data_IF_288891017474
#
_entry.id   IF_288891017474
#
_cell.length_a   1.000
_cell.length_b   1.000
_cell.length_c   1.000
_cell.angle_alpha   90.00
_cell.angle_beta   90.00
_cell.angle_gamma   90.00
#
_symmetry.space_group_name_H-M   'P 1'
#
loop_
_entity.id
_entity.type
_entity.pdbx_description
1 polymer ?
#
# COMPACT_ATOMS: atom_id res chain seq x y z
N UNK A 1 17.83 24.25 -7.22
CA UNK A 1 18.77 22.69 -7.23
C UNK A 1 18.12 22.06 -7.10
N UNK A 2 17.61 21.06 -7.47
CA UNK A 2 16.84 19.70 -7.22
C UNK A 2 17.72 19.06 -7.07
N UNK A 3 18.09 17.78 -6.12
CA UNK A 3 18.68 16.99 -6.21
C UNK A 3 18.17 15.67 -6.60
N UNK A 4 18.20 15.38 -7.43
CA UNK A 4 17.49 14.01 -8.29
C UNK A 4 17.32 12.60 -7.01
N UNK A 5 16.21 11.89 -7.00
CA UNK A 5 16.00 10.72 -6.07
C UNK A 5 16.75 9.76 -6.78
N UNK A 6 18.26 9.19 -6.49
CA UNK A 6 18.92 8.28 -7.12
C UNK A 6 18.43 6.81 -7.67
N UNK A 7 16.99 6.58 -7.28
CA UNK A 7 16.27 5.36 -8.09
C UNK A 7 14.85 5.50 -8.21
N UNK A 8 15.29 6.59 -9.28
CA UNK A 8 14.21 6.30 -10.53
C UNK A 8 13.80 5.18 -11.57
N UNK A 9 13.82 3.99 -11.70
CA UNK A 9 13.97 3.06 -12.70
C UNK A 9 13.35 3.02 -13.95
N UNK A 10 12.17 4.55 -13.92
CA UNK A 10 11.23 4.31 -14.74
C UNK A 10 11.33 5.44 -15.99
N UNK A 11 12.26 6.15 -16.17
CA UNK A 11 12.99 6.46 -17.50
C UNK A 11 12.87 6.17 -18.65
N UNK A 12 11.80 5.84 -19.63
CA UNK A 12 11.58 5.75 -20.98
C UNK A 12 10.46 4.40 -21.02
N UNK A 13 9.23 5.08 -21.66
CA UNK A 13 8.40 3.90 -22.62
C UNK A 13 6.82 5.01 -23.24
N UNK A 14 6.98 5.48 -23.98
CA UNK A 14 5.84 5.76 -24.67
C UNK A 14 5.17 4.64 -24.89
N UNK A 15 3.25 4.33 -25.21
CA UNK A 15 3.07 2.99 -25.15
C UNK A 15 1.86 4.39 -26.03
N UNK A 16 1.76 3.67 -27.13
CA UNK A 16 0.49 3.60 -28.43
C UNK A 16 -1.23 2.75 -27.80
N UNK A 17 -1.67 3.58 -28.04
CA UNK A 17 -3.09 3.04 -27.63
C UNK A 17 -4.04 2.49 -29.06
N UNK A 18 -4.14 1.73 -29.55
CA UNK A 18 -5.24 0.94 -30.07
C UNK A 18 -6.49 1.12 -29.96
N UNK A 19 -7.69 1.42 -30.71
CA UNK A 19 -9.04 2.21 -30.06
C UNK A 19 -10.07 1.18 -29.91
N UNK A 20 -10.97 1.47 -29.24
CA UNK A 20 -11.93 0.31 -28.30
C UNK A 20 -13.10 0.23 -28.87
N UNK A 21 -13.54 -0.84 -29.31
CA UNK A 21 -15.10 -1.40 -29.70
C UNK A 21 -15.82 -1.73 -28.33
N UNK A 22 -17.08 -1.22 -28.33
CA UNK A 22 -18.23 -0.81 -27.78
C UNK A 22 -18.98 -2.32 -27.27
N UNK A 23 -18.57 -3.21 -26.16
CA UNK A 23 -20.07 -4.15 -25.94
C UNK A 23 -20.34 -3.23 -24.44
N UNK A 24 -21.33 -3.12 -24.21
CA UNK A 24 -22.55 -3.52 -23.03
C UNK A 24 -21.93 -3.93 -22.46
N UNK A 25 -20.64 -4.39 -21.42
CA UNK A 25 -20.45 -4.84 -20.21
C UNK A 25 -21.15 -4.77 -18.72
N UNK A 26 -22.16 -5.21 -18.21
CA UNK A 26 -22.30 -5.48 -16.78
C UNK A 26 -21.12 -4.47 -15.79
N UNK A 27 -20.80 -3.55 -15.48
CA UNK A 27 -19.70 -2.92 -14.51
C UNK A 27 -19.22 -3.71 -13.99
N UNK A 28 -17.76 -4.03 -14.46
CA UNK A 28 -17.11 -5.17 -14.05
C UNK A 28 -17.09 -4.51 -12.14
N UNK A 29 -17.33 -5.22 -10.90
CA UNK A 29 -17.31 -5.33 -9.70
C UNK A 29 -15.38 -4.75 -9.80
N UNK A 30 -15.36 -3.69 -8.91
CA UNK A 30 -14.11 -3.53 -8.51
C UNK A 30 -13.64 -3.69 -6.79
N UNK A 31 -12.58 -4.65 -6.56
CA UNK A 31 -12.30 -4.57 -5.21
C UNK A 31 -11.48 -3.30 -5.15
N UNK A 32 -11.27 -2.25 -4.41
CA UNK A 32 -10.07 -1.39 -3.78
C UNK A 32 -9.43 -1.82 -2.23
N UNK A 33 -8.25 -2.37 -2.40
CA UNK A 33 -7.33 -3.08 -1.35
C UNK A 33 -6.91 -2.04 -1.03
N UNK A 34 -7.51 -1.74 0.44
CA UNK A 34 -6.68 -0.60 0.99
C UNK A 34 -5.99 -0.91 2.70
N UNK A 35 -4.72 -0.03 2.08
CA UNK A 35 -4.21 -0.27 3.48
C UNK A 35 -2.73 0.44 3.39
N UNK A 36 -1.62 0.86 4.10
CA UNK A 36 -0.31 1.30 3.91
C UNK A 36 0.22 0.22 3.33
N UNK A 37 1.58 0.94 3.32
CA UNK A 37 2.27 -0.12 2.50
C UNK A 37 3.01 -1.21 3.86
N UNK A 38 3.39 -2.18 3.31
CA UNK A 38 4.30 -3.49 4.51
C UNK A 38 2.48 -3.73 5.53
N UNK A 39 1.09 -3.43 5.00
CA UNK A 39 0.42 -3.99 6.12
C UNK A 39 -0.32 -5.39 5.44
N UNK A 40 0.56 -5.87 4.51
CA UNK A 40 0.25 -7.30 4.09
C UNK A 40 -0.83 -6.83 2.73
N UNK A 41 -0.70 -5.65 2.23
CA UNK A 41 -1.91 -5.24 1.28
C UNK A 41 -1.87 -6.14 0.22
N UNK A 42 -0.11 -6.76 -0.19
CA UNK A 42 0.34 -7.63 -1.66
C UNK A 42 -0.04 -9.46 -1.06
N UNK A 43 -0.15 -9.88 0.18
CA UNK A 43 -0.65 -10.98 0.47
C UNK A 43 -2.11 -10.62 0.04
N UNK A 44 -3.17 -9.67 0.72
CA UNK A 44 -4.29 -9.61 0.67
C UNK A 44 -4.68 -9.85 -0.74
N UNK A 45 -3.91 -8.83 -1.70
CA UNK A 45 -4.27 -8.83 -3.69
C UNK A 45 -4.04 -10.05 -3.95
N UNK A 46 -3.14 -10.93 -3.52
CA UNK A 46 -2.84 -12.22 -4.40
C UNK A 46 -3.98 -13.28 -3.82
N UNK A 47 -4.32 -13.21 -2.24
CA UNK A 47 -5.57 -13.68 -2.01
C UNK A 47 -6.78 -13.71 -2.59
N UNK A 48 -6.92 -12.62 -2.80
CA UNK A 48 -8.01 -12.10 -3.68
C UNK A 48 -8.05 -12.62 -4.89
N UNK A 49 -6.78 -12.57 -5.61
CA UNK A 49 -6.30 -13.11 -7.07
C UNK A 49 -6.98 -14.37 -7.21
N UNK A 50 -6.45 -15.11 -6.05
CA UNK A 50 -6.61 -16.71 -6.59
C UNK A 50 -8.04 -16.99 -5.75
N UNK A 51 -8.66 -16.11 -5.59
CA UNK A 51 -10.76 -16.40 -5.69
C UNK A 51 -10.81 -15.46 -7.24
N UNK A 52 -10.05 -15.82 -8.38
CA UNK A 52 -10.48 -15.33 -9.64
C UNK A 52 -10.49 -14.03 -9.93
N UNK A 53 -10.32 -12.92 -8.91
CA UNK A 53 -9.90 -11.71 -8.90
C UNK A 53 -9.11 -11.09 -10.36
N UNK A 54 -9.42 -10.40 -11.11
CA UNK A 54 -8.42 -9.70 -12.41
C UNK A 54 -7.75 -8.72 -11.67
N UNK A 55 -6.51 -8.68 -11.58
CA UNK A 55 -5.42 -7.99 -10.86
C UNK A 55 -4.57 -7.10 -12.22
N UNK A 56 -4.54 -7.60 -13.04
CA UNK A 56 -3.69 -7.33 -14.37
C UNK A 56 -2.94 -8.53 -14.66
N UNK A 57 -2.40 -8.49 -16.51
CA UNK A 57 -1.52 -9.31 -16.87
C UNK A 57 0.15 -9.06 -15.75
N UNK A 58 0.12 -10.72 -15.83
CA UNK A 58 1.70 -10.39 -15.07
C UNK A 58 2.69 -9.35 -15.59
N UNK A 59 3.13 -8.70 -16.84
CA UNK A 59 3.84 -7.52 -17.60
C UNK A 59 3.26 -6.68 -16.91
N UNK A 60 2.23 -6.24 -16.72
CA UNK A 60 1.35 -5.08 -16.23
C UNK A 60 1.87 -4.92 -14.41
N UNK A 61 2.01 -5.85 -14.06
CA UNK A 61 2.20 -5.88 -12.98
C UNK A 61 3.77 -5.21 -12.70
N UNK A 62 3.71 -5.29 -11.05
CA UNK A 62 5.38 -4.80 -10.93
C UNK A 62 5.94 -5.95 -10.17
N UNK A 63 7.23 -6.36 -11.13
CA UNK A 63 8.02 -7.83 -10.61
C UNK A 63 8.12 -7.99 -9.42
N UNK A 64 8.45 -8.89 -9.10
CA UNK A 64 8.45 -9.34 -7.35
C UNK A 64 10.05 -8.67 -7.02
N UNK A 65 10.95 -8.19 -6.40
CA UNK A 65 11.98 -7.56 -5.65
C UNK A 65 11.96 -8.71 -4.73
N UNK A 66 13.68 -9.26 -4.59
CA UNK A 66 13.79 -10.94 -3.88
C UNK A 66 13.95 -10.38 -2.52
N UNK A 67 14.78 -8.94 -2.04
CA UNK A 67 14.69 -8.79 -0.41
C UNK A 67 14.00 -7.89 -0.37
N UNK A 68 12.72 -7.57 -0.94
CA UNK A 68 11.80 -6.45 -0.65
C UNK A 68 10.23 -7.20 -0.25
N UNK A 69 9.92 -8.05 -1.81
CA UNK A 69 8.90 -8.51 -1.75
C UNK A 69 8.90 -9.80 -2.64
N UNK A 70 9.31 -10.92 -2.55
CA UNK A 70 9.61 -12.23 -3.23
C UNK A 70 8.31 -12.91 -3.60
N UNK A 71 7.63 -12.97 -3.34
CA UNK A 71 6.10 -12.95 -3.94
C UNK A 71 4.88 -12.28 -4.76
N UNK A 72 6.04 -11.23 -5.06
CA UNK A 72 5.49 -10.13 -6.05
C UNK A 72 4.21 -8.79 -5.24
N UNK A 73 4.55 -7.55 -5.64
CA UNK A 73 3.87 -6.90 -5.30
C UNK A 73 2.25 -6.29 -5.72
N UNK A 74 1.69 -7.14 -6.96
CA UNK A 74 0.40 -7.45 -7.18
C UNK A 74 -0.23 -5.56 -7.70
N UNK A 75 0.54 -5.01 -7.84
CA UNK A 75 0.41 -3.62 -8.00
C UNK A 75 0.56 -3.22 -9.45
N UNK A 76 -0.57 -2.54 -9.95
CA UNK A 76 -0.12 -2.65 -11.58
C UNK A 76 0.80 -1.20 -11.96
N UNK A 77 1.73 -1.01 -12.46
CA UNK A 77 2.72 -0.36 -12.88
C UNK A 77 1.85 0.90 -13.65
N UNK A 78 0.99 1.25 -14.60
CA UNK A 78 0.27 1.91 -14.69
C UNK A 78 -0.32 2.72 -13.53
N UNK A 79 -1.06 2.27 -12.74
CA UNK A 79 -1.80 2.81 -11.66
C UNK A 79 -0.50 3.50 -10.93
N UNK A 80 0.22 2.85 -10.29
CA UNK A 80 1.31 3.11 -9.60
C UNK A 80 1.86 4.95 -10.38
N UNK A 81 2.15 4.71 -11.89
CA UNK A 81 2.82 6.18 -12.25
C UNK A 81 1.71 6.84 -12.12
N UNK A 82 0.42 6.77 -12.17
CA UNK A 82 -0.44 7.41 -11.97
C UNK A 82 -0.67 8.75 -11.02
N UNK A 83 -0.84 7.55 -9.53
CA UNK A 83 -0.51 7.82 -8.41
C UNK A 83 1.32 8.48 -7.87
N UNK A 84 2.04 7.91 -8.66
CA UNK A 84 3.30 9.00 -8.29
C UNK A 84 3.28 10.09 -9.06
N UNK A 85 2.94 10.60 -10.22
CA UNK A 85 2.70 11.49 -10.80
C UNK A 85 1.86 12.76 -10.13
N UNK A 86 0.67 12.04 -10.04
CA UNK A 86 0.04 12.95 -8.86
C UNK A 86 0.58 13.81 -7.68
N UNK A 87 1.13 12.92 -6.91
CA UNK A 87 1.36 13.18 -6.19
C UNK A 87 2.95 13.80 -6.09
N UNK A 88 3.54 13.88 -7.23
CA UNK A 88 4.99 14.59 -7.61
C UNK A 88 4.40 15.98 -7.95
N UNK A 89 3.56 15.85 -8.71
CA UNK A 89 2.77 17.19 -8.96
C UNK A 89 2.11 17.94 -7.87
N UNK A 90 1.86 17.59 -6.20
CA UNK A 90 1.69 18.40 -5.59
C UNK A 90 2.93 18.27 -4.17
N UNK A 91 4.21 18.02 -4.62
CA UNK A 91 5.10 18.00 -3.96
C UNK A 91 5.58 17.03 -2.85
N UNK A 92 5.08 16.12 -3.43
CA UNK A 92 4.36 14.71 -2.25
C UNK A 92 5.12 13.51 -3.06
N UNK A 93 5.30 12.62 -1.88
CA UNK A 93 5.53 11.26 -2.44
C UNK A 93 5.26 10.33 -1.35
N UNK A 94 5.83 9.42 -1.55
CA UNK A 94 4.97 7.69 -0.98
C UNK A 94 4.98 8.01 0.30
N UNK A 95 6.36 8.73 0.56
CA UNK A 95 6.68 8.62 2.15
C UNK A 95 7.50 10.69 2.40
N UNK A 96 6.88 11.05 1.56
CA UNK A 96 6.88 12.83 2.32
C UNK A 96 5.28 13.11 1.56
N UNK A 97 4.14 13.33 2.78
CA UNK A 97 2.77 13.61 2.43
C UNK A 97 2.56 14.27 3.79
N UNK A 98 3.53 14.64 4.48
CA UNK A 98 2.88 15.69 5.45
C UNK A 98 1.93 16.79 5.45
N UNK A 99 2.09 17.71 4.35
CA UNK A 99 1.18 18.99 4.10
C UNK A 99 0.07 18.03 2.73
N UNK A 100 0.29 16.68 2.22
CA UNK A 100 -0.69 16.29 1.37
C UNK A 100 -2.25 16.30 1.80
N UNK A 101 -2.86 16.96 1.16
CA UNK A 101 -4.41 17.40 1.35
C UNK A 101 -4.99 17.17 0.31
N UNK A 102 -5.72 16.12 -0.13
CA UNK A 102 -6.41 15.96 -1.47
C UNK A 102 -7.30 17.35 -1.97
N UNK A 103 -8.49 17.49 -0.85
CA UNK A 103 -9.05 18.87 -1.32
C UNK A 103 -8.57 20.42 -1.23
N UNK A 104 -6.98 20.31 -0.89
CA UNK A 104 -6.17 21.50 -1.63
C UNK A 104 -5.50 21.27 -2.95
N UNK A 105 -5.80 19.83 -2.91
CA UNK A 105 -5.24 19.71 -4.88
C UNK A 105 -6.20 20.57 -6.15
N UNK A 106 -5.90 20.77 -6.96
CA UNK A 106 -6.94 21.58 -7.70
C UNK A 106 -7.97 20.89 -8.34
N UNK A 107 -9.16 20.96 -8.76
CA UNK A 107 -9.97 20.17 -9.02
C UNK A 107 -9.59 19.87 -10.81
N UNK A 108 -9.36 20.36 -11.53
CA UNK A 108 -8.72 20.10 -13.00
C UNK A 108 -7.57 19.23 -13.01
N UNK A 109 -6.67 18.90 -11.26
CA UNK A 109 -5.33 17.61 -11.43
C UNK A 109 -6.38 16.56 -11.21
N UNK A 110 -7.49 16.22 -9.92
CA UNK A 110 -8.21 15.81 -9.62
C UNK A 110 -9.18 14.86 -11.05
N UNK A 111 -9.54 15.55 -12.11
CA UNK A 111 -10.32 15.40 -12.87
C UNK A 111 -9.08 14.14 -13.82
N UNK A 112 -7.99 15.03 -14.24
CA UNK A 112 -7.27 14.60 -14.94
C UNK A 112 -6.84 13.12 -14.81
N UNK A 113 -6.48 12.78 -12.94
CA UNK A 113 -6.15 11.62 -12.59
C UNK A 113 -7.65 10.50 -12.79
N UNK A 114 -8.76 11.23 -12.06
CA UNK A 114 -9.38 10.36 -12.48
C UNK A 114 -9.95 9.34 -14.09
N UNK A 115 -9.65 10.90 -15.10
CA UNK A 115 -9.70 10.60 -16.57
C UNK A 115 -8.34 9.24 -16.77
N UNK A 116 -7.48 9.67 -16.04
CA UNK A 116 -6.16 8.19 -16.77
C UNK A 116 -6.40 7.17 -16.06
N UNK A 117 -6.82 6.75 -14.57
CA UNK A 117 -7.28 5.87 -13.75
C UNK A 117 -8.66 5.34 -14.68
N UNK A 118 -9.65 5.92 -15.28
CA UNK A 118 -10.98 5.09 -15.69
C UNK A 118 -10.43 4.98 -17.06
N UNK A 119 -9.61 5.22 -17.99
CA UNK A 119 -9.08 4.78 -18.80
C UNK A 119 -8.23 3.40 -19.15
N UNK A 120 -7.49 3.47 -17.78
CA UNK A 120 -6.83 2.23 -17.30
C UNK A 120 -7.93 1.36 -17.09
N UNK A 121 -8.66 1.06 -16.02
CA UNK A 121 -9.80 0.64 -15.58
C UNK A 121 -11.14 0.28 -16.82
N UNK A 122 -10.92 0.50 -17.73
CA UNK A 122 -11.48 0.65 -18.98
C UNK A 122 -10.86 -0.59 -19.65
N UNK A 123 -9.52 -0.49 -19.71
CA UNK A 123 -8.77 -1.67 -20.39
C UNK A 123 -8.96 -2.76 -19.99
N UNK A 124 -8.57 -2.92 -18.19
CA UNK A 124 -9.26 -4.22 -17.39
C UNK A 124 -10.73 -4.76 -17.41
N UNK A 125 -11.51 -4.04 -17.70
CA UNK A 125 -12.73 -4.37 -17.67
C UNK A 125 -12.98 -5.39 -19.14
N UNK A 126 -12.10 -5.19 -19.97
CA UNK A 126 -12.16 -6.36 -21.16
C UNK A 126 -11.93 -8.07 -20.53
N UNK A 127 -11.62 -8.44 -19.74
CA UNK A 127 -11.38 -9.55 -18.93
C UNK A 127 -12.11 -10.21 -18.55
N UNK A 128 -13.47 -9.08 -18.09
CA UNK A 128 -14.80 -10.11 -18.51
C UNK A 128 -14.96 -10.39 -16.54
N UNK A 129 -14.58 -9.87 -15.56
CA UNK A 129 -14.42 -10.75 -13.95
C UNK A 129 -14.25 -9.85 -13.37
N UNK A 130 -14.42 -9.86 -12.09
CA UNK A 130 -14.25 -9.02 -11.22
C UNK A 130 -13.04 -8.36 -10.87
N UNK A 131 -12.62 -7.41 -10.65
CA UNK A 131 -11.42 -6.62 -10.96
C UNK A 131 -10.78 -6.04 -9.16
N UNK A 132 -9.34 -6.15 -9.35
CA UNK A 132 -8.84 -6.08 -7.93
C UNK A 132 -7.84 -5.00 -8.64
N UNK A 133 -7.76 -3.72 -7.56
CA UNK A 133 -7.22 -2.75 -7.71
C UNK A 133 -5.85 -2.57 -6.09
N UNK A 134 -4.94 -2.57 -6.17
CA UNK A 134 -4.09 -2.41 -4.72
C UNK A 134 -2.78 -1.45 -5.74
N UNK A 135 -2.45 -0.42 -4.70
CA UNK A 135 -1.57 0.62 -4.16
C UNK A 135 -1.87 1.47 -2.97
N UNK A 136 -0.66 0.74 -1.70
CA UNK A 136 -1.01 1.59 -0.81
C UNK A 136 -1.20 2.71 -0.77
N UNK A 137 -1.08 3.75 -1.92
CA UNK A 137 -1.90 5.17 -1.68
C UNK A 137 -2.90 5.43 -2.78
N UNK A 138 -4.09 4.54 -2.59
CA UNK A 138 -5.03 3.91 -2.56
C UNK A 138 -5.82 4.84 -1.19
N UNK A 139 -5.20 4.86 0.06
CA UNK A 139 -4.92 5.49 0.97
C UNK A 139 -5.41 6.97 1.04
N UNK A 140 -4.71 7.83 -0.53
CA UNK A 140 -4.65 9.06 -0.32
C UNK A 140 -5.55 9.26 -1.37
N UNK A 141 -6.01 8.31 -2.54
CA UNK A 141 -6.67 8.66 -3.54
C UNK A 141 -7.75 8.39 -3.67
N UNK A 142 -8.46 7.37 -2.76
CA UNK A 142 -9.57 7.02 -2.37
C UNK A 142 -10.85 7.78 -3.04
N UNK A 143 -10.74 9.25 -2.99
CA UNK A 143 -12.22 10.04 -3.34
C UNK A 143 -11.90 10.40 -4.94
N UNK A 144 -10.95 9.90 -5.44
CA UNK A 144 -11.02 10.27 -6.87
C UNK A 144 -10.91 9.19 -7.76
N UNK A 145 -11.60 7.63 -6.90
CA UNK A 145 -11.57 6.83 -7.19
C UNK A 145 -13.00 6.59 -7.31
N UNK A 146 -13.78 6.72 -6.14
CA UNK A 146 -15.04 7.67 -6.51
C UNK A 146 -15.98 8.07 -7.02
N UNK A 147 -14.68 9.03 -7.46
CA UNK A 147 -15.76 9.93 -8.71
C UNK A 147 -16.16 8.99 -10.00
N UNK A 148 -15.71 7.82 -10.09
CA UNK A 148 -15.68 6.86 -11.30
C UNK A 148 -16.26 5.13 -11.07
N UNK A 149 -15.75 4.93 -9.83
CA UNK A 149 -15.88 3.33 -9.71
C UNK A 149 -17.09 3.40 -8.91
N UNK A 150 -18.18 3.36 -9.56
CA UNK A 150 -19.49 2.68 -9.05
C UNK A 150 -19.64 1.87 -7.81
N UNK A 151 -19.97 2.66 -6.68
CA UNK A 151 -20.06 1.18 -5.79
C UNK A 151 -18.90 0.15 -5.25
N UNK A 152 -17.89 0.31 -5.26
CA UNK A 152 -16.58 -0.59 -5.27
C UNK A 152 -16.48 -1.50 -3.63
N UNK A 153 -16.50 -2.76 -3.55
CA UNK A 153 -16.01 -3.18 -2.79
C UNK A 153 -14.99 -2.75 -1.91
N UNK A 154 -14.36 -2.77 -0.92
CA UNK A 154 -13.27 -1.92 0.35
C UNK A 154 -13.33 -3.00 0.67
N UNK A 155 -11.80 -3.36 0.90
CA UNK A 155 -11.44 -4.12 1.68
C UNK A 155 -9.84 -3.73 2.15
N UNK A 156 -10.24 -3.54 3.42
CA UNK A 156 -9.12 -2.67 4.35
C UNK A 156 -7.84 -3.84 5.37
N UNK A 157 -6.90 -3.97 5.11
CA UNK A 157 -6.48 -4.70 5.74
C UNK A 157 -5.57 -4.05 7.10
N UNK A 158 -5.38 -4.69 8.21
CA UNK A 158 -4.87 -3.69 9.37
C UNK A 158 -3.71 -5.05 9.68
N UNK A 159 -2.96 -4.70 10.13
CA UNK A 159 -1.39 -4.82 10.53
C UNK A 159 -0.80 -3.95 11.20
N UNK A 160 -0.30 -4.71 12.84
CA UNK A 160 0.47 -4.18 13.82
C UNK A 160 1.34 -2.67 13.40
N UNK A 161 1.32 -1.06 13.77
CA UNK A 161 2.30 -0.24 13.24
C UNK A 161 3.45 -0.59 13.61
N UNK A 162 3.95 -1.13 14.55
CA UNK A 162 5.12 -1.45 15.12
C UNK A 162 5.68 -2.13 13.96
N UNK A 163 4.88 -3.39 13.75
CA UNK A 163 5.71 -4.24 12.69
C UNK A 163 5.84 -3.90 11.25
N UNK A 164 4.74 -2.70 10.85
CA UNK A 164 4.37 -2.46 9.34
C UNK A 164 6.08 -1.39 9.75
N UNK A 165 6.65 -0.89 10.56
CA UNK A 165 7.97 0.04 11.09
C UNK A 165 8.99 -0.64 10.50
N UNK A 166 8.44 -1.53 11.14
CA UNK A 166 10.09 -2.83 11.14
C UNK A 166 10.50 -3.97 10.27
N UNK A 167 9.10 -4.15 9.30
CA UNK A 167 9.23 -4.50 8.01
C UNK A 167 9.89 -3.21 6.94
N UNK A 168 9.35 -2.01 7.00
CA UNK A 168 9.84 -0.63 6.63
C UNK A 168 11.43 -0.95 6.67
N UNK A 169 11.84 -0.31 7.98
CA UNK A 169 13.33 -0.39 7.97
C UNK A 169 14.05 -1.38 7.71
N UNK A 170 13.75 -2.59 7.63
CA UNK A 170 14.14 -3.99 6.85
C UNK A 170 14.64 -3.83 5.41
N UNK A 171 13.46 -3.58 4.92
CA UNK A 171 13.91 -3.14 3.51
C UNK A 171 14.17 -2.08 2.58
N UNK A 172 13.95 -1.45 3.71
CA UNK A 172 14.96 -0.25 3.25
C UNK A 172 15.88 0.45 4.74
N UNK A 173 17.20 -0.37 5.02
CA UNK A 173 17.86 0.20 6.04
C UNK A 173 18.11 2.00 5.58
N UNK A 174 18.42 2.16 6.89
CA UNK A 174 19.33 3.57 7.51
C UNK A 174 18.46 4.51 6.99
N UNK A 175 17.12 4.49 6.40
CA UNK A 175 16.53 5.83 5.78
C UNK A 175 15.51 6.04 6.52
N UNK A 176 14.69 5.43 7.88
CA UNK A 176 13.56 5.72 8.58
C UNK A 176 13.47 5.53 9.90
N UNK A 177 13.17 6.81 10.58
CA UNK A 177 13.13 6.18 11.60
C UNK A 177 11.90 5.47 12.07
N UNK A 178 11.66 4.55 13.11
CA UNK A 178 10.64 4.22 14.07
C UNK A 178 8.94 5.37 13.65
N UNK A 179 9.17 6.11 15.17
CA UNK A 179 8.71 7.54 14.83
C UNK A 179 7.98 7.99 13.70
N UNK A 180 8.99 8.21 12.47
CA UNK A 180 8.73 8.73 11.14
C UNK A 180 7.45 7.62 10.72
N UNK A 181 7.83 6.43 10.38
CA UNK A 181 6.89 5.23 9.87
C UNK A 181 5.15 5.09 10.74
N UNK A 182 5.55 5.55 12.04
CA UNK A 182 4.73 5.41 12.72
C UNK A 182 3.69 6.83 12.56
N UNK A 183 4.07 7.75 12.31
CA UNK A 183 3.10 8.94 11.94
C UNK A 183 2.82 8.89 10.15
N UNK A 184 3.33 8.38 9.49
CA UNK A 184 3.26 8.38 8.51
C UNK A 184 2.15 7.32 8.19
N UNK A 185 1.79 5.69 8.96
CA UNK A 185 0.70 4.82 8.78
C UNK A 185 -0.30 5.82 9.37
N UNK A 186 -0.11 6.64 10.24
CA UNK A 186 -1.12 7.65 10.80
C UNK A 186 -2.00 8.02 9.69
N UNK A 187 -0.91 9.01 9.29
CA UNK A 187 -1.22 9.64 7.64
C UNK A 187 -2.23 8.94 6.94
N UNK A 188 -1.71 7.97 6.61
CA UNK A 188 -2.23 7.04 5.38
C UNK A 188 -3.83 6.38 6.03
N UNK A 189 -3.93 6.11 7.19
CA UNK A 189 -5.20 5.37 7.74
C UNK A 189 -5.87 6.59 7.72
N UNK A 190 -5.73 7.72 8.28
CA UNK A 190 -6.59 8.95 8.22
C UNK A 190 -6.96 8.93 6.52
N UNK A 191 -5.96 9.37 6.25
CA UNK A 191 -6.60 9.94 4.77
C UNK A 191 -7.89 8.55 4.38
N UNK A 192 -7.29 7.30 4.45
CA UNK A 192 -8.60 6.50 4.22
C UNK A 192 -9.51 6.57 4.77
N UNK A 193 -9.45 6.40 6.18
CA UNK A 193 -10.92 6.42 7.05
C UNK A 193 -11.69 7.58 6.42
N UNK A 194 -11.05 8.46 6.14
CA UNK A 194 -11.68 9.99 6.15
C UNK A 194 -12.38 10.05 4.72
N UNK A 195 -11.57 9.53 3.19
CA UNK A 195 -12.78 9.04 2.49
C UNK A 195 -14.06 7.88 2.09
N UNK A 196 -13.74 6.73 3.41
CA UNK A 196 -14.53 5.43 3.65
C UNK A 196 -15.61 5.80 4.63
N UNK A 197 -15.38 7.25 5.52
CA UNK A 197 -16.71 6.87 6.18
C UNK A 197 -17.81 7.60 5.77
N UNK A 198 -19.19 7.09 6.61
CA UNK A 198 -20.19 6.55 6.24
C UNK A 198 -20.47 5.59 4.86
N UNK A 199 -19.23 4.71 4.40
CA UNK A 199 -19.23 4.06 3.48
C UNK A 199 -19.13 2.01 4.42
N UNK A 200 -19.22 1.32 3.77
CA UNK A 200 -19.16 -0.16 4.16
C UNK A 200 -18.01 -0.76 3.55
N UNK A 201 -17.08 -1.34 4.35
CA UNK A 201 -15.47 -1.74 3.99
C UNK A 201 -16.08 -3.06 5.13
N UNK A 202 -14.87 -4.03 4.12
CA UNK A 202 -14.52 -5.35 5.23
C UNK A 202 -13.54 -5.12 5.54
N UNK A 203 -12.80 -5.04 6.95
CA UNK A 203 -11.60 -5.11 7.36
C UNK A 203 -11.06 -6.54 7.75
N UNK A 204 -9.70 -6.47 7.08
CA UNK A 204 -9.26 -8.19 7.53
C UNK A 204 -7.77 -7.99 8.01
N UNK A 205 -7.86 -8.38 9.69
CA UNK A 205 -6.65 -8.73 10.10
C UNK A 205 -5.43 -9.64 9.45
N UNK A 206 -4.18 -9.24 8.97
CA UNK A 206 -3.02 -9.63 8.61
C UNK A 206 -2.30 -10.89 9.71
N UNK A 207 -2.42 -10.36 10.61
CA UNK A 207 -1.99 -11.47 12.11
C UNK A 207 -3.25 -12.65 11.46
N UNK A 208 -4.83 -12.66 11.54
CA UNK A 208 -5.41 -13.73 11.26
C UNK A 208 -5.47 -14.56 10.03
N UNK A 209 -4.97 -13.56 8.86
CA UNK A 209 -4.80 -14.12 7.23
C UNK A 209 -3.47 -15.27 7.69
N UNK A 210 -2.51 -15.14 8.70
CA UNK A 210 -1.54 -15.70 8.48
C UNK A 210 -1.31 -16.77 9.81
N UNK A 211 -2.50 -16.99 10.72
CA UNK A 211 -2.77 -17.89 11.58
C UNK A 211 -3.89 -18.85 11.21
N UNK A 212 -4.63 -18.61 10.46
CA UNK A 212 -5.85 -18.97 10.20
C UNK A 212 -6.54 -18.98 8.38
N UNK A 213 -5.33 -18.83 7.97
CA UNK A 213 -5.64 -18.69 6.65
C UNK A 213 -7.17 -19.29 6.13
N UNK A 214 -7.70 -20.50 6.12
CA UNK A 214 -8.80 -21.33 5.45
C UNK A 214 -9.81 -20.13 6.23
N UNK A 215 -10.18 -19.93 7.50
CA UNK A 215 -11.04 -19.27 7.98
C UNK A 215 -11.38 -17.66 7.83
N UNK A 216 -9.92 -17.37 7.32
CA UNK A 216 -10.03 -15.74 7.45
C UNK A 216 -10.49 -15.72 5.79
N UNK A 217 -9.93 -16.43 5.00
CA UNK A 217 -10.48 -16.52 3.26
C UNK A 217 -12.02 -16.67 3.25
N UNK A 218 -12.07 -17.57 3.70
CA UNK A 218 -13.91 -17.80 3.74
C UNK A 218 -14.59 -16.74 4.45
N UNK A 219 -14.35 -15.63 5.24
CA UNK A 219 -14.51 -14.63 5.85
C UNK A 219 -14.63 -13.34 4.44
N UNK A 220 -13.36 -13.46 4.12
CA UNK A 220 -12.83 -12.43 2.97
C UNK A 220 -14.14 -12.85 1.79
N UNK A 221 -13.96 -13.81 0.79
CA UNK A 221 -15.20 -14.73 0.04
C UNK A 221 -16.37 -13.87 0.20
N UNK A 222 -17.37 -14.55 1.47
CA UNK A 222 -18.30 -14.05 1.83
C UNK A 222 -18.52 -12.56 2.02
N UNK A 223 -17.23 -12.06 2.64
CA UNK A 223 -17.55 -10.29 2.56
C UNK A 223 -17.56 -9.35 1.21
N UNK A 224 -16.92 -10.18 0.41
CA UNK A 224 -16.78 -9.56 -0.96
C UNK A 224 -18.13 -10.02 -1.54
N UNK A 225 -18.45 -11.01 -1.68
CA UNK A 225 -20.16 -11.31 -1.80
C UNK A 225 -20.93 -10.49 -2.08
N UNK A 226 -21.33 -10.18 0.13
CA UNK A 226 -21.87 -9.49 0.45
C UNK A 226 -22.04 -7.63 -0.44
N UNK A 227 -20.38 -7.25 -0.98
CA UNK A 227 -20.09 -6.08 -1.57
C UNK A 227 -20.53 -6.03 -2.96
N UNK A 228 -21.28 -7.35 -3.67
CA UNK A 228 -21.32 -7.50 -4.98
C UNK A 228 -20.48 -8.22 -5.89
N UNK A 229 -19.56 -8.49 -5.50
CA UNK A 229 -18.39 -9.54 -6.10
C UNK A 229 -18.80 -11.14 -6.44
N UNK A 230 -20.53 -11.05 -6.52
CA UNK A 230 -20.67 -12.48 -6.77
C UNK A 230 -20.07 -13.15 -7.72
N UNK A 231 -19.82 -12.85 -8.34
CA UNK A 231 -18.28 -13.12 -9.53
C UNK A 231 -16.81 -14.14 -9.24
N UNK A 232 -16.89 -13.91 -8.31
CA UNK A 232 -15.51 -14.82 -7.60
C UNK A 232 -15.73 -15.94 -7.15
N UNK A 233 -15.80 -17.10 -8.16
CA UNK A 233 -15.65 -18.92 -7.38
C UNK A 233 -15.45 -18.81 -6.04
N UNK A 234 -15.45 -19.89 -5.55
CA UNK A 234 -15.30 -20.30 -4.43
C UNK A 234 -13.95 -20.41 -4.08
N UNK A 235 -12.81 -20.01 -2.74
CA UNK A 235 -11.84 -19.47 -2.54
C UNK A 235 -11.74 -21.30 -2.41
N UNK A 236 -10.27 -21.25 -2.87
CA UNK A 236 -9.47 -22.95 -2.81
C UNK A 236 -8.46 -22.42 -1.21
N UNK A 237 -9.06 -23.01 -0.13
CA UNK A 237 -8.06 -23.12 0.55
C UNK A 237 -6.18 -24.04 0.69
N UNK A 238 -6.27 -24.48 -0.33
CA UNK A 238 -4.84 -25.39 -0.26
C UNK A 238 -3.81 -24.45 -1.08
N UNK A 239 -4.38 -23.72 -1.73
CA UNK A 239 -3.49 -22.74 -2.67
C UNK A 239 -2.83 -21.92 -2.19
N UNK A 240 -4.03 -21.15 -0.68
CA UNK A 240 -3.21 -19.59 0.03
C UNK A 240 -1.98 -20.47 0.83
N UNK A 241 -1.73 -22.01 1.72
CA UNK A 241 -1.22 -22.17 2.32
C UNK A 241 0.16 -22.76 1.51
N UNK A 242 0.28 -22.27 0.70
CA UNK A 242 1.71 -22.60 -0.43
C UNK A 242 1.96 -20.76 -1.02
N UNK A 243 0.99 -19.93 -0.66
CA UNK A 243 1.40 -18.57 -0.97
C UNK A 243 1.81 -18.43 0.32
N UNK A 244 1.19 -18.48 1.34
CA UNK A 244 1.49 -17.64 2.72
C UNK A 244 2.49 -18.48 3.42
N UNK A 245 3.63 -18.47 3.07
CA UNK A 245 4.78 -18.62 4.00
C UNK A 245 5.44 -18.09 5.19
N UNK A 246 5.75 -18.81 6.47
CA UNK A 246 5.93 -18.14 7.74
C UNK A 246 7.21 -17.10 7.76
N UNK A 247 7.50 -16.71 6.50
CA UNK A 247 8.57 -15.58 5.94
C UNK A 247 7.82 -14.16 6.36
N UNK A 248 6.69 -13.89 6.04
CA UNK A 248 6.05 -13.21 5.93
C UNK A 248 5.52 -12.05 7.09
N UNK A 249 5.84 -12.75 8.49
CA UNK A 249 6.09 -12.56 9.71
C UNK A 249 7.03 -12.12 10.85
N UNK A 250 8.30 -12.04 9.84
CA UNK A 250 9.49 -12.15 10.68
C UNK A 250 10.39 -10.92 10.88
N UNK A 251 9.43 -9.51 10.76
CA UNK A 251 10.04 -8.48 11.35
C UNK A 251 9.03 -8.02 12.79
N UNK A 252 10.74 -8.16 13.69
CA UNK A 252 10.14 -8.31 15.29
C UNK A 252 10.59 -6.26 15.35
N UNK A 253 9.43 -5.77 15.95
CA UNK A 253 9.39 -4.32 16.45
C UNK A 253 10.51 -4.59 17.33
N UNK A 254 11.19 -3.54 17.84
CA UNK A 254 12.12 -2.66 18.17
C UNK A 254 11.34 -2.82 19.23
N UNK A 255 12.47 -2.87 20.82
CA UNK A 255 11.58 -2.95 21.72
C UNK A 255 11.32 -1.29 22.58
N UNK A 256 12.11 -0.21 21.63
CA UNK A 256 11.81 1.06 21.61
C UNK A 256 10.55 1.69 20.84
N UNK A 257 9.73 0.54 20.71
CA UNK A 257 8.66 0.84 19.22
C UNK A 257 7.46 1.22 19.77
N UNK A 258 7.06 2.41 20.55
CA UNK A 258 6.04 2.93 21.09
C UNK A 258 4.78 3.53 20.30
N UNK A 259 3.51 3.14 20.22
CA UNK A 259 2.62 3.98 19.96
C UNK A 259 1.86 5.08 21.12
N UNK A 260 1.92 6.68 20.21
CA UNK A 260 1.33 7.40 20.86
C UNK A 260 -0.26 6.99 21.10
N UNK A 261 -0.84 7.79 22.62
CA UNK A 261 -2.39 7.54 22.70
C UNK A 261 -3.26 7.35 21.07
N UNK A 262 -3.01 8.62 20.21
CA UNK A 262 -3.80 8.39 18.78
C UNK A 262 -3.44 7.27 18.26
N UNK A 263 -2.55 7.03 18.32
CA UNK A 263 -1.75 5.77 17.29
C UNK A 263 -2.56 4.25 17.63
N UNK A 264 -2.90 3.85 19.49
CA UNK A 264 -3.20 3.15 20.02
C UNK A 264 -4.88 2.89 19.72
N UNK A 265 -5.28 4.43 19.89
CA UNK A 265 -6.65 4.62 19.98
C UNK A 265 -7.16 3.70 18.63
N UNK A 266 -6.93 4.78 17.21
CA UNK A 266 -6.69 4.10 15.99
C UNK A 266 -6.58 3.00 16.37
N UNK A 267 -5.27 2.41 16.46
CA UNK A 267 -5.17 0.70 15.73
C UNK A 267 -5.89 -0.19 16.71
N UNK A 268 -6.67 0.29 18.08
CA UNK A 268 -7.52 -0.26 18.86
C UNK A 268 -8.67 -0.49 18.21
N UNK A 269 -9.11 0.57 17.81
CA UNK A 269 -10.46 0.99 16.62
C UNK A 269 -10.35 -0.27 15.26
N UNK A 270 -9.01 -0.07 14.69
CA UNK A 270 -9.06 -1.25 13.57
C UNK A 270 -9.10 -2.53 13.98
N UNK A 271 -8.67 -3.07 14.83
CA UNK A 271 -8.93 -4.34 15.29
C UNK A 271 -10.13 -4.65 15.53
N UNK A 272 -10.79 -4.25 16.22
CA UNK A 272 -12.32 -4.19 16.86
C UNK A 272 -13.08 -4.82 15.49
N UNK A 273 -13.19 -3.45 14.81
CA UNK A 273 -13.60 -3.92 13.22
C UNK A 273 -13.07 -4.80 12.42
N UNK A 274 -11.81 -5.48 12.66
CA UNK A 274 -11.41 -6.87 12.40
C UNK A 274 -11.98 -8.01 12.98
N UNK A 275 -12.69 -7.90 14.15
CA UNK A 275 -13.94 -9.17 14.78
C UNK A 275 -14.55 -9.42 14.36
N UNK A 276 -15.00 -8.24 13.38
CA UNK A 276 -16.72 -8.72 12.80
C UNK A 276 -16.54 -9.60 11.88
N UNK A 277 -17.54 -10.45 11.85
CA UNK A 277 -17.83 -11.77 10.58
C UNK A 277 -17.98 -11.36 9.25
N UNK A 278 -18.15 -9.42 8.82
CA UNK A 278 -18.45 -9.22 7.49
C UNK A 278 -18.32 -7.80 7.61
N UNK A 279 -18.68 -7.17 6.86
CA UNK A 279 -18.85 -5.96 6.22
C UNK A 279 -19.31 -5.09 6.90
N UNK A 280 -18.61 -4.01 7.55
CA UNK A 280 -19.24 -2.89 8.34
C UNK A 280 -19.42 -1.54 7.69
N UNK A 281 -20.08 -1.23 8.28
CA UNK A 281 -20.25 0.54 8.02
C UNK A 281 -19.11 1.38 8.63
N UNK A 282 -18.22 2.07 8.25
CA UNK A 282 -17.48 2.95 9.03
C UNK A 282 -17.92 4.40 9.13
N UNK A 283 -18.05 3.96 10.53
CA UNK A 283 -18.68 5.04 11.95
C UNK A 283 -18.01 5.41 12.92
N UNK A 284 -17.97 6.19 13.63
CA UNK A 284 -17.41 6.40 15.01
C UNK A 284 -15.50 6.48 15.07
N UNK A 285 -14.88 6.86 13.51
CA UNK A 285 -13.91 6.95 13.92
C UNK A 285 -13.27 7.75 14.99
N UNK A 286 -12.34 7.36 15.53
CA UNK A 286 -11.33 7.98 16.95
C UNK A 286 -11.06 9.41 16.55
N UNK A 287 -11.63 10.02 16.93
CA UNK A 287 -11.08 11.65 16.78
C UNK A 287 -9.38 11.90 17.14
N UNK A 288 -8.79 11.56 16.78
CA UNK A 288 -7.00 11.57 16.67
C UNK A 288 -6.74 12.72 16.35
N UNK A 289 -5.41 13.14 16.66
CA UNK A 289 -4.58 14.24 16.51
C UNK A 289 -4.00 14.50 14.57
N UNK A 290 -4.06 15.65 13.98
CA UNK A 290 -3.22 14.96 12.69
C UNK A 290 -2.06 15.13 12.70
N UNK A 291 -1.33 13.87 12.24
CA UNK A 291 0.15 13.78 12.52
C UNK A 291 0.91 14.68 11.81
N UNK A 292 0.55 15.98 10.94
CA UNK A 292 1.20 16.59 9.92
C UNK A 292 2.18 17.49 10.11
N UNK A 293 2.02 17.97 11.52
CA UNK A 293 3.13 18.76 12.50
C UNK A 293 4.57 17.85 12.47
N UNK A 294 4.38 17.01 13.33
CA UNK A 294 5.34 15.97 13.63
C UNK A 294 6.00 15.32 12.31
N UNK A 295 4.75 14.63 11.53
CA UNK A 295 5.52 14.32 10.42
C UNK A 295 6.08 15.46 9.19
N UNK A 296 5.89 16.57 9.44
CA UNK A 296 6.96 17.52 9.08
C UNK A 296 7.92 17.50 9.23
N UNK A 297 8.27 17.58 10.39
CA UNK A 297 9.68 17.89 11.45
C UNK A 297 10.70 16.74 10.78
N UNK A 298 9.78 15.54 10.92
CA UNK A 298 10.51 13.95 11.09
C UNK A 298 10.96 14.09 9.33
N UNK A 299 9.89 14.40 8.41
CA UNK A 299 10.38 14.86 6.92
C UNK A 299 11.70 15.30 6.69
N UNK A 300 12.08 16.41 7.41
CA UNK A 300 13.03 17.88 7.52
C UNK A 300 14.06 17.32 7.77
N UNK A 301 14.12 16.46 9.11
CA UNK A 301 15.17 15.98 9.40
C UNK A 301 16.12 14.45 8.63
N UNK A 302 14.84 13.64 7.97
CA UNK A 302 15.03 12.76 7.29
C UNK A 302 15.73 13.19 5.87
N UNK A 303 15.35 14.52 5.38
CA UNK A 303 16.24 15.45 4.61
C UNK A 303 17.22 15.21 4.72
N UNK A 304 17.72 16.07 5.58
CA UNK A 304 18.98 16.49 6.06
C UNK A 304 20.11 15.35 6.13
N UNK A 305 19.35 14.24 6.96
CA UNK A 305 20.05 13.17 7.45
C UNK A 305 20.10 12.59 5.95
N UNK A 306 19.36 12.10 4.97
CA UNK A 306 20.17 11.94 4.19
C UNK A 306 21.15 12.64 2.86
N UNK A 307 20.76 14.46 3.18
CA UNK A 307 21.68 15.12 2.29
C UNK A 307 23.16 15.51 3.29
N UNK A 308 23.16 15.57 4.22
CA UNK A 308 24.05 15.18 4.91
C UNK A 308 25.59 13.41 4.81
N UNK A 309 24.57 12.89 4.54
CA UNK A 309 25.60 11.40 4.46
C UNK A 309 25.43 11.13 5.43
N UNK A 310 24.40 10.23 6.44
CA UNK A 310 24.33 9.12 6.82
C UNK A 310 25.37 8.48 6.47
N UNK A 311 26.64 8.61 6.74
CA UNK A 311 27.40 7.23 6.67
C UNK A 311 27.91 7.15 7.98
N UNK A 312 26.98 6.44 9.31
CA UNK A 312 27.49 6.40 10.84
C UNK A 312 27.24 4.80 11.36
N UNK A 313 27.67 4.14 10.39
CA UNK A 313 28.19 2.84 11.10
C UNK A 313 29.21 2.08 10.03
N UNK A 314 30.15 3.07 9.35
CA UNK A 314 31.31 1.78 8.97
C UNK A 314 32.41 2.46 9.73
N UNK A 315 32.96 2.40 11.00
CA UNK A 315 34.07 2.54 11.55
C UNK A 315 34.32 1.42 12.68
N UNK A 316 35.01 0.51 12.96
CA UNK A 316 35.12 -0.08 14.28
C UNK A 316 34.65 -1.45 13.95
N UNK A 317 34.98 -2.33 13.43
CA UNK A 317 34.38 -3.86 13.23
C UNK A 317 35.35 -4.75 12.32
N UNK A 318 36.24 -4.88 12.10
CA UNK A 318 37.06 -5.59 11.66
C UNK A 318 38.81 -5.42 11.62
N UNK A 319 39.70 -5.44 12.43
CA UNK A 319 40.95 -5.83 12.46
C UNK A 319 41.26 -7.32 11.55
N UNK A 320 42.11 -7.58 10.33
CA UNK A 320 42.90 -8.01 10.06
C UNK A 320 43.43 -7.74 9.00
N UNK A 321 44.60 -7.42 8.72
CA UNK A 321 45.90 -7.98 7.99
C UNK A 321 45.78 -7.54 6.63
N UNK A 322 46.99 -6.33 6.03
CA UNK A 322 47.84 -6.42 5.03
C UNK A 322 48.88 -5.22 5.28
N UNK A 323 50.16 -5.56 5.53
CA UNK A 323 50.96 -4.73 5.88
C UNK A 323 50.98 -4.18 3.64
N UNK A 324 52.05 -2.88 3.91
CA UNK A 324 52.40 -2.58 2.51
C UNK A 324 54.21 -3.45 2.40
N UNK A 325 54.38 -4.25 1.38
CA UNK A 325 55.41 -4.38 0.93
C UNK A 325 55.86 -2.93 -0.07
N UNK A 326 56.95 -2.59 0.10
CA UNK A 326 57.75 -1.69 -0.86
C UNK A 326 58.58 -2.88 -1.41
N UNK A 327 58.74 -2.65 -3.13
CA UNK A 327 59.92 -2.57 -3.58
C UNK A 327 59.96 -2.22 -4.54
N UNK A 328 61.11 -1.20 -4.91
CA UNK A 328 61.20 -0.40 -6.63
C UNK A 328 61.71 -1.98 -6.92
N UNK A 329 62.27 -1.24 -8.09
CA UNK A 329 63.16 -1.52 -9.01
C UNK A 329 62.24 -0.87 -10.31
#
# INVERSE_FOLDING_TARGET
MTIADPYDPWKNRAMDHPEAKTSSSLDSKIILVVGMHRSGTSVLAHAISLMGAFVGEERELVPPHPSINPTGFWERTDVIAEHDRFLKDSGCSWATIANFSLEKVAESRRHNLAGNLRSIVGTMRRHDSTLAIKDPRLCLTLPVWHEFVAAPAHVVIVRDPRKIAASLMAAFPESFTTDFLLALWQKYLRCALAALAGKRALFVSYARLLEEPEAEQRRLWLGLNAQGCARLPRFDARRLRSVIDGRFDRSAPSGHARLSDDQQRLYAWLLDRCESEGVVEIADIPTIECPDSALLELESVRRSCMRGGWNMAVQNGATASTRPMLSTA
#
